data_IF_989039130943
#
_entry.id   IF_989039130943
#
_cell.length_a   1.000
_cell.length_b   1.000
_cell.length_c   1.000
_cell.angle_alpha   90.00
_cell.angle_beta   90.00
_cell.angle_gamma   90.00
#
_symmetry.space_group_name_H-M   'P 1'
#
loop_
_entity.id
_entity.type
_entity.pdbx_description
1 polymer ?
#
# COMPACT_ATOMS: atom_id res chain seq x y z
N UNK A 1 -6.42 4.46 -4.33
CA UNK A 1 -6.46 4.64 -3.19
C UNK A 1 -8.31 5.41 -2.41
N UNK A 2 -9.27 4.84 -1.82
CA UNK A 2 -10.14 5.68 -1.16
C UNK A 2 -9.98 6.04 0.60
N UNK A 3 -10.85 7.24 0.55
CA UNK A 3 -11.20 7.33 1.69
C UNK A 3 -11.55 6.67 2.97
N UNK A 4 -10.95 5.86 4.16
CA UNK A 4 -11.75 5.45 5.05
C UNK A 4 -11.10 4.00 4.72
N UNK A 5 -10.35 3.85 3.38
CA UNK A 5 -8.78 2.38 3.59
C UNK A 5 -8.31 2.47 4.74
N UNK A 6 -8.31 1.45 5.44
CA UNK A 6 -7.16 0.74 6.27
C UNK A 6 -5.88 0.00 5.34
N UNK A 7 -4.96 0.26 5.19
CA UNK A 7 -4.21 -0.58 5.05
C UNK A 7 -3.25 -2.12 5.94
N UNK A 8 -3.53 -2.91 5.44
CA UNK A 8 -3.36 -3.77 5.93
C UNK A 8 -1.86 -4.36 5.37
N UNK A 9 -1.60 -4.47 4.46
CA UNK A 9 -0.25 -5.14 3.84
C UNK A 9 0.12 -4.26 2.38
N UNK A 10 1.28 -3.94 2.40
CA UNK A 10 2.19 -3.70 0.45
C UNK A 10 2.84 -4.55 0.63
N UNK A 11 3.10 -5.11 -0.67
CA UNK A 11 3.81 -6.22 -1.54
C UNK A 11 3.64 -7.35 -0.57
N UNK A 12 2.56 -7.67 -0.25
CA UNK A 12 2.56 -9.10 0.69
C UNK A 12 3.41 -9.08 2.13
N UNK A 13 3.76 -7.61 2.25
CA UNK A 13 4.38 -7.68 3.91
C UNK A 13 3.27 -6.71 5.10
N UNK A 14 3.23 -7.32 5.73
CA UNK A 14 2.26 -6.55 7.16
C UNK A 14 2.48 -5.55 7.71
N UNK A 15 1.56 -4.05 7.37
CA UNK A 15 2.07 -2.68 7.68
C UNK A 15 1.17 -3.01 9.55
N UNK A 16 2.15 -2.64 9.69
CA UNK A 16 1.85 -2.55 11.66
C UNK A 16 1.51 -0.82 11.47
N UNK A 17 2.19 0.32 11.50
CA UNK A 17 2.27 1.49 11.51
C UNK A 17 2.42 2.29 10.11
N UNK A 18 2.38 3.70 10.42
CA UNK A 18 2.52 4.41 8.98
C UNK A 18 4.31 4.47 8.28
N UNK A 19 4.85 3.95 9.18
CA UNK A 19 6.16 4.30 8.65
C UNK A 19 7.24 2.90 7.34
N UNK A 20 6.05 2.18 8.26
CA UNK A 20 6.73 0.63 7.12
C UNK A 20 6.17 1.18 5.69
N UNK A 21 4.96 1.78 5.53
CA UNK A 21 4.54 2.11 4.48
C UNK A 21 5.59 2.97 3.41
N UNK A 22 5.96 3.48 4.18
CA UNK A 22 7.31 4.82 3.71
C UNK A 22 8.49 3.42 2.74
N UNK A 23 9.25 2.62 3.80
CA UNK A 23 9.79 1.84 3.77
C UNK A 23 9.69 1.22 2.32
N UNK A 24 8.15 0.32 2.01
CA UNK A 24 8.04 -0.05 0.60
C UNK A 24 7.85 0.66 -0.22
N UNK A 25 7.41 1.87 -0.17
CA UNK A 25 7.16 2.68 -1.52
C UNK A 25 8.61 2.71 -1.63
N UNK A 26 9.49 3.16 -1.20
CA UNK A 26 11.02 3.53 -1.12
C UNK A 26 11.57 2.63 -2.47
N UNK A 27 11.44 1.13 -1.71
CA UNK A 27 12.39 0.01 -2.56
C UNK A 27 11.50 0.13 -3.72
N UNK A 28 9.95 0.47 -3.51
CA UNK A 28 9.46 0.05 -5.23
C UNK A 28 9.39 1.41 -6.19
N UNK A 29 10.48 2.21 -5.94
CA UNK A 29 10.72 3.16 -7.45
C UNK A 29 10.50 2.40 -8.26
N UNK A 30 11.58 1.82 -8.15
CA UNK A 30 12.10 1.21 -9.58
C UNK A 30 11.76 0.01 -10.09
N UNK A 31 9.90 -0.25 -9.39
CA UNK A 31 8.90 -1.11 -10.29
C UNK A 31 7.86 -0.22 -10.74
N UNK A 32 8.06 1.06 -10.13
CA UNK A 32 7.13 1.87 -10.33
C UNK A 32 5.45 1.65 -10.10
N UNK A 33 5.39 1.00 -8.81
CA UNK A 33 3.94 0.68 -8.44
C UNK A 33 3.98 -0.31 -7.07
N UNK A 34 3.39 0.03 -6.24
CA UNK A 34 2.81 -0.83 -4.96
C UNK A 34 1.32 -1.42 -5.01
N UNK A 35 1.53 -2.69 -4.80
CA UNK A 35 0.30 -3.53 -4.50
C UNK A 35 -0.33 -3.81 -2.81
N UNK A 36 -1.06 -2.90 -2.77
CA UNK A 36 -1.65 -2.82 -1.21
C UNK A 36 -2.88 -3.86 -0.65
N UNK A 37 -2.63 -4.17 0.37
CA UNK A 37 -4.64 -4.87 0.62
C UNK A 37 -5.07 -4.26 1.47
N UNK A 38 -6.13 -3.62 1.14
CA UNK A 38 -6.95 -2.95 2.44
C UNK A 38 -8.21 -3.29 2.66
N UNK A 39 -8.45 -2.77 3.79
CA UNK A 39 -10.01 -3.07 4.36
C UNK A 39 -10.85 -1.78 4.35
N UNK A 40 -11.98 -2.23 3.25
CA UNK A 40 -12.73 -1.37 3.20
C UNK A 40 -14.58 -1.67 3.38
N UNK A 41 -14.78 -1.31 4.20
CA UNK A 41 -16.24 -1.43 4.62
C UNK A 41 -16.73 -3.50 4.84
N UNK A 42 -15.64 -3.75 5.87
CA UNK A 42 -15.29 -5.18 6.28
C UNK A 42 -15.04 -5.85 4.80
N UNK A 43 -14.53 -5.63 3.80
CA UNK A 43 -14.13 -6.57 2.33
C UNK A 43 -12.74 -6.14 2.89
N UNK A 44 -11.81 -7.05 2.73
CA UNK A 44 -10.74 -6.78 1.61
C UNK A 44 -10.26 -6.68 0.17
N UNK A 45 -9.64 -5.57 -0.35
CA UNK A 45 -9.30 -5.75 -1.90
C UNK A 45 -7.84 -5.59 -1.78
N UNK A 46 -7.54 -6.08 -2.90
CA UNK A 46 -5.84 -5.99 -3.62
C UNK A 46 -6.16 -4.42 -4.59
N UNK A 47 -5.36 -3.93 -4.32
CA UNK A 47 -5.35 -2.80 -5.78
C UNK A 47 -3.62 -2.57 -5.75
N UNK A 48 -3.38 -2.39 -7.17
CA UNK A 48 -1.74 -1.87 -7.59
C UNK A 48 -1.97 -0.21 -7.43
N UNK A 49 -0.97 0.60 -6.97
CA UNK A 49 -0.88 1.97 -7.00
C UNK A 49 -0.01 2.15 -7.27
N UNK A 50 0.14 3.43 -8.20
CA UNK A 50 1.63 3.62 -9.41
C UNK A 50 1.88 4.59 -8.03
N UNK A 51 3.68 3.95 -8.28
CA UNK A 51 4.30 5.61 -6.94
C UNK A 51 4.62 6.79 -8.32
N UNK A 52 4.28 7.48 -7.76
CA UNK A 52 4.57 8.68 -8.32
C UNK A 52 5.81 9.88 -7.59
N UNK A 53 7.11 9.55 -8.15
CA UNK A 53 8.22 10.28 -7.37
C UNK A 53 8.47 11.43 -7.99
N UNK A 54 8.13 12.69 -7.67
CA UNK A 54 8.61 14.12 -7.59
C UNK A 54 9.85 14.22 -7.06
#
# INVERSE_FOLDING_TARGET
LREGDILLEANGMALSRASDLREVVEESIDKGYVTLKVLRGGKVFEVDVEVLVS
#
